data_IF_356088087054
#
_entry.id   IF_356088087054
#
_cell.length_a   1.000
_cell.length_b   1.000
_cell.length_c   1.000
_cell.angle_alpha   90.00
_cell.angle_beta   90.00
_cell.angle_gamma   90.00
#
_symmetry.space_group_name_H-M   'P 1'
#
loop_
_entity.id
_entity.type
_entity.pdbx_description
1 polymer ?
#
# COMPACT_ATOMS: atom_id res chain seq x y z
N UNK A 1 42.44 25.80 13.51
CA UNK A 1 41.48 24.96 13.10
C UNK A 1 40.38 25.79 13.22
N UNK A 2 39.90 26.32 11.80
CA UNK A 2 38.81 27.10 11.93
C UNK A 2 36.98 26.56 11.79
N UNK A 3 36.72 27.32 12.58
CA UNK A 3 34.99 26.85 12.99
C UNK A 3 34.00 26.93 11.63
N UNK A 4 34.37 28.16 10.47
CA UNK A 4 33.97 27.95 9.42
C UNK A 4 33.55 26.40 8.78
N UNK A 5 34.88 25.60 9.20
CA UNK A 5 34.74 24.05 8.04
C UNK A 5 33.72 23.65 8.61
N UNK A 6 33.02 23.39 9.97
CA UNK A 6 32.17 22.80 10.15
C UNK A 6 30.41 22.96 10.14
N UNK A 7 30.25 24.52 9.93
CA UNK A 7 28.90 24.82 9.74
C UNK A 7 28.72 24.53 7.90
N UNK A 8 29.29 24.74 7.11
CA UNK A 8 29.58 24.09 5.89
C UNK A 8 28.87 22.35 5.45
N UNK A 9 29.88 22.09 6.19
CA UNK A 9 29.41 20.21 6.04
C UNK A 9 28.48 19.88 6.96
N UNK A 10 27.86 20.38 7.75
CA UNK A 10 26.65 20.29 8.36
C UNK A 10 25.77 20.78 7.33
N UNK A 11 25.43 21.84 6.76
CA UNK A 11 24.79 22.60 6.18
C UNK A 11 24.51 21.36 4.39
N UNK A 12 25.47 21.06 3.89
CA UNK A 12 25.97 19.73 3.02
C UNK A 12 25.26 18.91 3.29
N UNK A 13 25.41 18.06 4.58
CA UNK A 13 25.22 16.60 4.94
C UNK A 13 23.72 16.77 5.16
N UNK A 14 22.78 17.84 5.35
CA UNK A 14 21.44 18.07 5.82
C UNK A 14 20.67 18.00 4.56
N UNK A 15 21.56 18.81 3.44
CA UNK A 15 20.92 19.11 2.23
C UNK A 15 21.46 17.56 0.93
N UNK A 16 22.14 16.74 1.59
CA UNK A 16 22.13 15.61 0.64
C UNK A 16 21.98 14.55 1.40
N UNK A 17 20.90 14.77 3.02
CA UNK A 17 19.99 13.43 3.77
C UNK A 17 18.66 14.53 2.75
N UNK A 18 18.40 15.69 2.67
CA UNK A 18 16.92 15.82 2.36
C UNK A 18 17.06 15.88 0.48
N UNK A 19 18.03 15.50 0.10
CA UNK A 19 18.20 15.52 -1.32
C UNK A 19 18.34 13.72 -1.39
N UNK A 20 18.60 13.22 -0.55
CA UNK A 20 18.73 11.98 -0.44
C UNK A 20 17.25 11.56 0.14
N UNK A 21 16.67 12.14 1.18
CA UNK A 21 15.34 11.50 1.36
C UNK A 21 14.66 11.38 0.12
N UNK A 22 14.41 12.51 -1.31
CA UNK A 22 13.89 12.30 -1.94
C UNK A 22 13.80 11.80 -3.25
N UNK A 23 15.03 11.31 -2.91
CA UNK A 23 15.67 9.82 -3.99
C UNK A 23 15.19 8.73 -3.45
N UNK A 24 15.29 8.39 -2.48
CA UNK A 24 14.92 7.26 -2.14
C UNK A 24 13.23 6.83 -1.56
N UNK A 25 12.66 7.94 -2.27
CA UNK A 25 11.07 7.63 -2.39
C UNK A 25 10.88 7.34 -4.12
N UNK A 26 11.56 7.92 -5.02
CA UNK A 26 11.26 7.90 -6.07
C UNK A 26 11.55 6.71 -7.12
N UNK A 27 12.80 6.07 -6.49
CA UNK A 27 12.92 4.84 -7.02
C UNK A 27 12.75 3.44 -6.74
N UNK A 28 12.00 3.80 -5.57
CA UNK A 28 10.81 2.41 -5.03
C UNK A 28 9.63 2.41 -4.96
N UNK A 29 8.99 3.35 -6.20
CA UNK A 29 7.49 3.24 -5.67
C UNK A 29 6.92 3.27 -7.66
N UNK A 30 7.21 2.11 -8.60
CA UNK A 30 6.14 1.95 -9.67
C UNK A 30 5.67 0.57 -8.98
N UNK A 31 4.42 0.62 -8.60
CA UNK A 31 3.54 -0.12 -8.57
C UNK A 31 3.36 -0.77 -10.15
N UNK A 32 3.38 -2.19 -10.30
CA UNK A 32 3.77 -2.79 -11.56
C UNK A 32 3.24 -4.18 -11.67
N UNK A 33 2.34 -5.27 -12.47
CA UNK A 33 2.07 -6.37 -12.43
C UNK A 33 2.58 -7.05 -11.67
N UNK A 34 1.96 -8.28 -10.79
CA UNK A 34 2.23 -8.92 -9.95
C UNK A 34 3.00 -8.44 -8.99
N UNK A 35 3.06 -7.03 -8.23
CA UNK A 35 3.08 -6.60 -6.56
C UNK A 35 2.30 -7.12 -6.09
N UNK A 36 1.92 -7.57 -4.82
CA UNK A 36 1.51 -7.53 -3.78
C UNK A 36 1.28 -6.45 -2.93
N UNK A 37 -0.22 -6.15 -3.01
CA UNK A 37 -0.47 -5.03 -2.33
C UNK A 37 -0.96 -4.73 -1.20
N UNK A 38 -1.62 -3.83 -0.37
CA UNK A 38 -2.80 -3.75 0.75
C UNK A 38 -3.92 -2.89 0.61
N UNK A 39 -4.75 -2.72 0.64
CA UNK A 39 -5.52 -1.80 0.37
C UNK A 39 -6.10 -1.64 1.79
N UNK A 40 -6.45 -0.40 2.16
CA UNK A 40 -7.11 -0.30 3.52
C UNK A 40 -8.25 0.24 2.91
N UNK A 41 -9.57 -0.84 3.80
CA UNK A 41 -11.10 -0.10 3.13
C UNK A 41 -11.50 -0.65 4.15
N UNK A 42 -12.74 0.65 4.58
CA UNK A 42 -14.07 0.87 5.59
C UNK A 42 -14.96 -0.19 5.33
N UNK A 43 -15.06 -0.60 6.25
CA UNK A 43 -16.78 -1.44 6.30
C UNK A 43 -17.38 -1.73 7.29
N UNK A 44 -18.74 -2.00 7.52
CA UNK A 44 -19.36 -1.73 8.49
C UNK A 44 -20.21 -3.31 8.07
N UNK A 45 -20.62 -3.66 9.66
CA UNK A 45 -20.81 -4.99 9.76
C UNK A 45 -21.81 -4.94 11.01
N UNK A 46 -22.85 -5.30 10.71
CA UNK A 46 -23.59 -5.98 11.93
C UNK A 46 -23.52 -6.64 12.84
N UNK A 47 -22.44 -7.70 12.71
CA UNK A 47 -21.79 -8.27 13.67
C UNK A 47 -20.31 -7.95 14.18
N UNK A 48 -19.90 -8.37 15.40
CA UNK A 48 -18.67 -7.97 16.05
C UNK A 48 -17.26 -8.39 15.12
N UNK A 49 -16.33 -7.40 14.51
CA UNK A 49 -15.42 -7.51 13.28
C UNK A 49 -14.64 -8.71 13.72
N UNK A 50 -13.81 -9.43 12.58
CA UNK A 50 -12.73 -10.54 13.01
C UNK A 50 -11.18 -9.46 13.24
N UNK A 51 -10.60 -10.22 13.68
CA UNK A 51 -9.50 -9.63 14.49
C UNK A 51 -8.34 -8.58 13.46
N UNK A 52 -8.53 -8.91 12.51
CA UNK A 52 -7.76 -8.33 11.45
C UNK A 52 -8.68 -6.73 11.52
N UNK A 53 -9.73 -6.59 11.76
CA UNK A 53 -10.07 -4.98 12.24
C UNK A 53 -9.73 -4.12 12.60
N UNK A 54 -9.36 -2.96 12.20
CA UNK A 54 -8.56 -1.85 13.21
C UNK A 54 -10.15 -0.89 13.32
N UNK A 55 -9.45 0.13 14.06
CA UNK A 55 -10.21 1.20 14.42
C UNK A 55 -12.02 1.20 14.70
N UNK A 56 -11.94 0.30 15.34
CA UNK A 56 -13.34 -0.57 15.51
C UNK A 56 -14.17 0.56 16.23
N UNK A 57 -15.29 0.87 15.49
CA UNK A 57 -16.27 2.06 16.31
C UNK A 57 -17.81 1.55 16.62
N UNK A 58 -18.22 1.33 17.74
CA UNK A 58 -19.78 1.05 17.60
C UNK A 58 -20.36 2.03 16.66
N UNK A 59 -22.08 1.51 16.35
CA UNK A 59 -22.91 2.82 16.28
C UNK A 59 -23.52 3.09 17.33
N UNK A 60 -24.36 4.30 17.65
CA UNK A 60 -24.68 4.60 18.65
C UNK A 60 -25.87 3.71 19.06
N UNK A 61 -26.20 3.21 18.58
CA UNK A 61 -27.61 1.95 18.87
C UNK A 61 -27.17 0.90 19.39
N UNK A 62 -25.83 0.46 18.97
CA UNK A 62 -24.87 -0.44 18.97
C UNK A 62 -25.44 -1.60 17.94
N UNK A 63 -26.15 -1.53 16.98
CA UNK A 63 -26.75 -2.38 15.71
C UNK A 63 -25.35 -2.45 14.57
N UNK A 64 -24.92 -1.39 14.69
CA UNK A 64 -23.26 -1.84 13.35
C UNK A 64 -22.16 -1.53 14.15
N UNK A 65 -21.09 -2.07 13.53
CA UNK A 65 -19.99 -1.61 13.88
C UNK A 65 -18.78 -1.01 12.53
N UNK A 66 -18.76 -0.01 12.30
CA UNK A 66 -17.62 0.58 11.51
C UNK A 66 -16.45 0.11 11.86
N UNK A 67 -15.30 -0.06 10.87
CA UNK A 67 -14.30 -0.97 10.80
C UNK A 67 -13.02 -0.17 9.88
N UNK A 68 -11.94 -0.30 9.94
CA UNK A 68 -10.91 -0.16 8.72
C UNK A 68 -10.53 -1.91 8.41
N UNK A 69 -10.55 -2.22 7.60
CA UNK A 69 -9.75 -4.01 7.29
C UNK A 69 -8.64 -3.30 6.17
N UNK A 70 -7.51 -4.11 6.06
CA UNK A 70 -6.64 -4.35 5.08
C UNK A 70 -7.00 -5.88 4.46
N UNK A 71 -7.01 -5.13 3.02
CA UNK A 71 -7.19 -6.39 1.70
C UNK A 71 -5.85 -6.40 1.39
N UNK A 72 -5.96 -7.84 1.17
CA UNK A 72 -4.44 -8.23 0.59
C UNK A 72 -4.95 -8.78 -0.92
N UNK A 73 -4.18 -7.73 -1.91
CA UNK A 73 -4.47 -8.01 -3.18
C UNK A 73 -3.45 -8.17 -3.85
N UNK A 74 -3.13 -7.78 -5.59
CA UNK A 74 -2.25 -8.23 -6.25
C UNK A 74 -2.51 -7.49 -7.33
N UNK A 75 -1.04 -6.39 -8.03
CA UNK A 75 -1.49 -5.58 -9.06
C UNK A 75 -1.42 -6.36 -10.63
N UNK A 76 -2.73 -6.73 -11.10
CA UNK A 76 -2.52 -7.42 -12.37
C UNK A 76 -1.96 -6.32 -13.52
N UNK A 77 -2.45 -5.57 -13.64
CA UNK A 77 -1.81 -4.23 -14.98
C UNK A 77 -1.83 -2.97 -14.48
N UNK A 78 -1.01 -2.17 -14.96
CA UNK A 78 -1.20 -0.67 -14.90
C UNK A 78 -1.65 0.05 -15.83
N UNK A 79 -2.37 0.80 -16.02
CA UNK A 79 -2.91 1.46 -17.36
C UNK A 79 -2.02 2.83 -17.77
N UNK A 80 -2.35 3.03 -19.17
CA UNK A 80 -1.10 3.67 -19.53
C UNK A 80 -1.30 5.50 -18.81
N UNK A 81 -2.59 6.03 -18.33
CA UNK A 81 -2.79 6.57 -17.80
C UNK A 81 -2.55 7.02 -15.83
N UNK A 82 -1.63 5.53 -15.50
CA UNK A 82 -1.06 5.16 -14.43
C UNK A 82 -2.43 4.96 -13.45
N UNK A 83 -3.55 4.52 -13.87
CA UNK A 83 -4.62 3.95 -13.17
C UNK A 83 -3.85 2.37 -12.42
N UNK A 84 -4.30 1.47 -12.40
CA UNK A 84 -3.84 -0.20 -11.47
C UNK A 84 -5.15 -0.50 -11.46
N UNK A 85 -4.97 -1.62 -12.52
CA UNK A 85 -5.81 -2.95 -11.88
C UNK A 85 -5.35 -3.69 -10.88
N UNK A 86 -6.09 -3.93 -9.82
CA UNK A 86 -5.71 -4.95 -8.63
C UNK A 86 -6.75 -5.97 -8.64
N UNK A 87 -6.26 -7.45 -8.75
CA UNK A 87 -7.05 -8.70 -8.64
C UNK A 87 -6.86 -8.85 -6.81
N UNK A 88 -8.46 -9.55 -6.68
CA UNK A 88 -8.33 -9.74 -5.28
C UNK A 88 -8.66 -11.33 -4.98
N UNK A 89 -8.63 -12.01 -4.01
CA UNK A 89 -8.07 -13.60 -3.47
C UNK A 89 -9.27 -14.29 -4.60
N UNK A 90 -10.65 -13.59 -4.28
CA UNK A 90 -11.60 -13.94 -5.38
C UNK A 90 -11.57 -13.67 -6.98
N UNK A 91 -10.65 -13.13 -7.36
CA UNK A 91 -10.48 -12.83 -8.60
C UNK A 91 -11.31 -11.71 -9.48
N UNK A 92 -11.88 -10.73 -8.73
CA UNK A 92 -12.15 -10.07 -8.60
C UNK A 92 -11.44 -8.90 -9.26
N UNK A 93 -11.81 -8.12 -10.13
CA UNK A 93 -10.85 -7.06 -10.57
C UNK A 93 -11.40 -5.26 -10.06
N UNK A 94 -10.64 -4.70 -9.51
CA UNK A 94 -10.56 -3.39 -8.98
C UNK A 94 -9.95 -2.03 -9.84
N UNK A 95 -10.11 -1.24 -10.07
CA UNK A 95 -9.69 0.14 -10.41
C UNK A 95 -9.27 0.99 -9.43
N UNK A 96 -7.86 0.96 -9.28
CA UNK A 96 -7.39 1.97 -7.87
C UNK A 96 -6.65 3.36 -8.87
N UNK A 97 -6.80 4.29 -8.29
CA UNK A 97 -5.98 4.99 -8.19
C UNK A 97 -4.48 5.29 -7.92
N UNK A 98 -3.51 5.46 -8.54
CA UNK A 98 -1.97 5.44 -7.70
C UNK A 98 -1.58 6.13 -6.76
N UNK A 99 -2.34 6.95 -6.62
CA UNK A 99 -1.70 7.90 -5.60
C UNK A 99 -3.24 7.69 -4.29
N UNK A 100 -4.12 6.70 -4.35
CA UNK A 100 -4.76 6.50 -3.46
C UNK A 100 -4.15 6.78 -2.13
N UNK A 101 -4.18 7.05 -0.74
CA UNK A 101 -3.37 7.45 0.43
C UNK A 101 -4.05 5.58 0.83
N UNK A 102 -4.86 4.94 0.56
CA UNK A 102 -5.34 3.59 1.00
C UNK A 102 -4.40 2.58 0.62
N UNK A 103 -3.92 2.80 -0.58
CA UNK A 103 -3.16 1.83 -1.56
C UNK A 103 -1.70 1.86 -1.00
N UNK A 104 -1.02 0.50 -0.59
CA UNK A 104 0.10 0.52 -0.28
C UNK A 104 0.83 -0.63 -1.02
N UNK A 105 2.00 -1.04 -1.45
CA UNK A 105 2.65 -1.85 -1.23
C UNK A 105 3.33 -2.71 -0.08
N UNK A 106 2.80 -4.18 -0.69
CA UNK A 106 2.86 -5.28 1.11
C UNK A 106 4.27 -5.18 1.44
N UNK A 107 4.50 -5.30 2.32
CA UNK A 107 5.69 -4.95 3.60
C UNK A 107 6.15 -6.53 3.02
N UNK A 108 7.22 -6.59 3.38
CA UNK A 108 8.12 -8.16 3.21
C UNK A 108 7.62 -8.94 4.18
N UNK A 109 7.51 -8.65 5.67
CA UNK A 109 6.42 -9.14 6.39
C UNK A 109 5.17 -9.35 6.15
N UNK A 110 4.39 -9.01 5.91
CA UNK A 110 2.93 -9.27 5.30
C UNK A 110 2.87 -10.23 3.91
N UNK A 111 4.17 -9.94 3.28
CA UNK A 111 4.13 -11.07 2.16
C UNK A 111 4.61 -12.42 2.35
N UNK A 112 5.36 -12.81 3.78
CA UNK A 112 5.84 -13.99 4.32
C UNK A 112 4.52 -14.41 5.36
N UNK A 113 3.82 -13.49 6.60
CA UNK A 113 2.94 -14.14 6.94
C UNK A 113 1.35 -14.32 6.19
N UNK A 114 1.06 -13.47 5.04
CA UNK A 114 -0.35 -13.12 4.79
C UNK A 114 0.20 -13.88 3.29
N UNK A 115 1.49 -14.65 2.93
CA UNK A 115 1.66 -14.71 1.52
C UNK A 115 0.27 -15.71 0.70
N UNK A 116 -0.83 -16.64 1.37
CA UNK A 116 -1.57 -17.47 1.06
C UNK A 116 -2.80 -16.47 0.66
N UNK A 117 -2.84 -15.72 1.50
CA UNK A 117 -3.76 -14.66 1.00
C UNK A 117 -3.52 -13.63 -0.37
N UNK A 118 -2.37 -13.68 -0.18
CA UNK A 118 -2.23 -12.86 -1.83
C UNK A 118 -2.89 -13.45 -2.81
N UNK A 119 -3.54 -13.37 -4.27
CA UNK A 119 -3.94 -14.12 -5.29
C UNK A 119 -2.71 -14.25 -5.66
N UNK A 120 -2.52 -15.66 -6.67
CA UNK A 120 -1.37 -16.06 -7.73
C UNK A 120 -2.43 -15.76 -8.91
N UNK A 121 -1.48 -15.06 -9.83
CA UNK A 121 -1.67 -14.75 -11.12
C UNK A 121 -1.60 -16.04 -11.93
N UNK A 122 -2.30 -16.69 -12.78
CA UNK A 122 -1.66 -17.42 -13.27
C UNK A 122 -0.85 -17.03 -14.75
N UNK A 123 0.35 -17.30 -14.72
CA UNK A 123 1.05 -16.81 -15.31
C UNK A 123 0.64 -17.43 -17.54
N UNK A 124 0.23 -16.40 -17.66
CA UNK A 124 -0.13 -16.63 -18.87
C UNK A 124 -1.98 -16.03 -19.47
N UNK A 125 -2.25 -14.91 -19.08
CA UNK A 125 -3.77 -14.17 -19.26
C UNK A 125 -2.82 -13.12 -20.49
N UNK A 126 -3.13 -13.27 -22.08
CA UNK A 126 -2.58 -12.47 -23.09
C UNK A 126 -3.18 -11.23 -22.68
N UNK A 127 -2.73 -10.07 -22.81
CA UNK A 127 -3.22 -9.11 -22.88
C UNK A 127 -4.22 -8.31 -24.54
N UNK A 128 -5.28 -8.13 -24.55
CA UNK A 128 -6.00 -8.32 -25.87
C UNK A 128 -5.10 -6.61 -26.26
#
# INVERSE_FOLDING_TARGET
>A
MSVGSFILLIGLSLLVTVLLSRRRHFLRRRLQPGVPIVYRMAETSSRPPGPEARDIRPAERGDLYYFLIEKYWRVEQVLDDGRIVAVTPLMEHHLLRRDDPNLRRASLLERLRHGARFPRLASGFPLP
#
